data_IF_580377401377
#
_entry.id   IF_580377401377
#
_cell.length_a   1.000
_cell.length_b   1.000
_cell.length_c   1.000
_cell.angle_alpha   90.00
_cell.angle_beta   90.00
_cell.angle_gamma   90.00
#
_symmetry.space_group_name_H-M   'P 1'
#
loop_
_entity.id
_entity.type
_entity.pdbx_description
1 polymer ?
#
# COMPACT_ATOMS: atom_id res chain seq x y z
N UNK A 1 -13.00 8.82 8.01
CA UNK A 1 -11.61 9.34 8.05
C UNK A 1 -11.29 9.30 9.26
N UNK A 2 -11.67 9.60 10.50
CA UNK A 2 -11.11 9.52 11.82
C UNK A 2 -10.55 7.92 12.20
N UNK A 3 -11.55 7.42 12.02
CA UNK A 3 -11.59 5.66 12.42
C UNK A 3 -10.42 5.41 12.04
N UNK A 4 -9.89 5.41 10.41
CA UNK A 4 -8.93 5.38 9.49
C UNK A 4 -7.73 6.12 10.15
N UNK A 5 -8.07 6.95 10.31
CA UNK A 5 -6.17 7.74 10.84
C UNK A 5 -5.50 7.02 12.40
N UNK A 6 -6.43 7.01 13.10
CA UNK A 6 -6.72 6.10 14.62
C UNK A 6 -6.26 4.65 14.16
N UNK A 7 -7.10 4.25 13.33
CA UNK A 7 -6.42 3.05 13.39
C UNK A 7 -4.72 2.48 12.39
N UNK A 8 -4.70 3.88 11.30
CA UNK A 8 -3.23 3.57 10.69
C UNK A 8 -2.19 4.46 11.67
N UNK A 9 -2.32 4.96 12.65
CA UNK A 9 -1.22 4.86 13.76
C UNK A 9 -0.94 4.67 14.65
N UNK A 10 -2.21 3.56 14.63
CA UNK A 10 -1.80 2.44 16.21
C UNK A 10 -1.18 1.26 15.49
N UNK A 11 -1.62 1.05 14.33
CA UNK A 11 -1.22 -0.31 13.63
C UNK A 11 0.27 -0.11 13.16
N UNK A 12 0.92 0.97 12.82
CA UNK A 12 2.00 1.42 12.40
C UNK A 12 3.44 0.57 13.09
N UNK A 13 3.56 0.83 14.43
CA UNK A 13 4.66 0.19 15.14
C UNK A 13 4.12 -1.19 15.49
N UNK A 14 3.39 -1.66 15.46
CA UNK A 14 2.84 -3.16 15.42
C UNK A 14 3.39 -4.08 14.11
N UNK A 15 3.19 -3.36 12.99
CA UNK A 15 3.16 -3.91 11.73
C UNK A 15 4.56 -3.89 11.14
N UNK A 16 5.54 -2.61 11.84
CA UNK A 16 6.75 -3.08 11.39
C UNK A 16 7.49 -4.27 11.95
N UNK A 17 7.30 -4.34 13.19
CA UNK A 17 7.53 -5.56 14.17
C UNK A 17 7.23 -6.91 13.48
N UNK A 18 5.71 -6.67 13.01
CA UNK A 18 5.79 -8.03 12.03
C UNK A 18 6.21 -8.07 10.82
N UNK A 19 6.75 -7.29 9.91
CA UNK A 19 6.91 -7.02 8.79
C UNK A 19 8.20 -7.62 9.01
N UNK A 20 9.07 -7.48 10.00
CA UNK A 20 10.61 -7.72 10.52
C UNK A 20 11.08 -9.55 10.57
N UNK A 21 10.01 -10.08 10.83
CA UNK A 21 9.30 -11.25 11.53
C UNK A 21 9.39 -12.33 10.22
N UNK A 22 8.46 -11.56 9.30
CA UNK A 22 7.52 -12.50 8.17
C UNK A 22 8.16 -11.72 6.92
N UNK A 23 8.92 -11.13 6.99
CA UNK A 23 9.38 -10.94 5.55
C UNK A 23 8.96 -9.82 5.10
N UNK A 24 9.24 -8.62 4.03
CA UNK A 24 8.31 -6.74 4.12
C UNK A 24 7.41 -7.16 2.71
N UNK A 25 7.96 -8.24 1.87
CA UNK A 25 7.55 -8.68 0.25
C UNK A 25 5.92 -8.84 0.57
N UNK A 26 5.89 -10.33 1.74
CA UNK A 26 4.45 -10.72 1.58
C UNK A 26 3.78 -9.98 2.21
N UNK A 27 4.15 -9.06 3.62
CA UNK A 27 3.36 -8.17 4.25
C UNK A 27 2.96 -6.80 3.37
N UNK A 28 3.40 -6.30 2.48
CA UNK A 28 3.09 -5.25 1.58
C UNK A 28 2.37 -6.17 0.75
N UNK A 29 2.15 -6.75 0.23
CA UNK A 29 1.23 -7.75 -1.06
C UNK A 29 0.07 -8.19 -0.06
N UNK A 30 0.27 -7.94 1.29
CA UNK A 30 -1.25 -8.81 1.93
C UNK A 30 -1.87 -7.19 2.44
N UNK A 31 -0.95 -6.21 2.58
CA UNK A 31 -1.95 -5.23 3.00
C UNK A 31 -2.51 -4.52 2.09
N UNK A 32 -1.90 -4.81 0.47
CA UNK A 32 -2.52 -4.32 -0.58
C UNK A 32 -3.85 -4.57 -0.74
N UNK A 33 -4.25 -5.97 -0.44
CA UNK A 33 -4.81 -7.01 -0.47
C UNK A 33 -5.88 -6.20 0.16
N UNK A 34 -5.73 -6.28 1.61
CA UNK A 34 -6.37 -5.84 3.01
C UNK A 34 -7.07 -4.77 2.81
N UNK A 35 -6.22 -3.37 1.97
CA UNK A 35 -6.89 -2.03 1.04
C UNK A 35 -7.68 -2.56 0.14
N UNK A 36 -8.04 -2.87 -0.55
CA UNK A 36 -8.43 -3.31 -1.80
C UNK A 36 -10.06 -3.85 -2.07
N UNK A 37 -10.19 -4.66 -0.63
CA UNK A 37 -11.46 -5.39 0.11
C UNK A 37 -12.42 -3.82 0.50
N UNK A 38 -12.05 -2.95 1.46
CA UNK A 38 -12.52 -1.86 1.87
C UNK A 38 -13.59 -1.08 0.48
N UNK A 39 -12.64 -0.85 -0.41
CA UNK A 39 -12.60 -0.17 -1.73
C UNK A 39 -13.75 -0.91 -2.42
N UNK A 40 -13.75 -2.09 -2.45
CA UNK A 40 -14.61 -2.82 -3.07
C UNK A 40 -16.18 -3.02 -2.49
N UNK A 41 -16.11 -2.59 -1.04
CA UNK A 41 -17.96 -3.13 -0.18
C UNK A 41 -18.35 -1.81 0.33
N UNK A 42 -17.45 -0.35 0.34
CA UNK A 42 -18.37 0.76 0.37
C UNK A 42 -18.91 1.19 -0.33
N UNK A 43 -19.27 0.60 -1.56
CA UNK A 43 -20.04 1.43 -2.15
C UNK A 43 -21.55 0.41 -1.84
N UNK A 44 -21.43 -0.56 -1.67
CA UNK A 44 -22.27 -1.84 -1.56
C UNK A 44 -22.74 -1.35 0.08
N UNK A 45 -22.88 -0.62 0.96
CA UNK A 45 -22.83 -0.50 2.31
C UNK A 45 -23.50 0.45 2.89
N UNK A 46 -24.59 0.33 2.91
CA UNK A 46 -25.53 1.54 3.63
C UNK A 46 -25.11 1.51 4.84
N UNK A 47 -24.56 0.70 5.71
CA UNK A 47 -24.60 0.55 7.28
C UNK A 47 -23.50 1.26 8.22
N UNK A 48 -23.76 2.25 8.84
CA UNK A 48 -22.56 3.44 9.59
C UNK A 48 -21.45 2.75 10.38
N UNK A 49 -22.42 1.71 10.88
CA UNK A 49 -20.76 0.06 11.37
C UNK A 49 -20.17 -0.73 10.80
N UNK A 50 -20.71 -1.12 9.42
CA UNK A 50 -20.21 -1.54 8.81
C UNK A 50 -19.10 -0.86 7.61
N UNK A 51 -19.43 0.53 7.46
CA UNK A 51 -18.49 1.30 6.97
C UNK A 51 -17.40 2.08 7.67
N UNK A 52 -17.67 1.63 9.30
CA UNK A 52 -16.53 2.16 10.08
C UNK A 52 -15.84 1.12 10.04
N UNK A 53 -16.36 -0.33 10.66
CA UNK A 53 -15.10 -1.39 9.97
C UNK A 53 -13.99 -1.58 8.95
N UNK A 54 -14.92 -0.90 7.76
CA UNK A 54 -14.18 -1.00 6.48
C UNK A 54 -12.92 -0.09 6.22
N UNK A 55 -13.43 0.96 6.95
CA UNK A 55 -12.69 1.95 7.42
C UNK A 55 -11.39 1.78 7.65
N UNK A 56 -11.75 1.26 8.90
CA UNK A 56 -10.69 0.78 9.85
C UNK A 56 -9.71 0.06 9.25
N UNK A 57 -10.29 -1.26 8.76
CA UNK A 57 -9.84 -2.27 7.99
C UNK A 57 -8.87 -2.03 6.82
N UNK A 58 -9.00 -0.74 6.38
CA UNK A 58 -8.50 0.00 5.02
C UNK A 58 -7.25 0.80 6.14
N UNK A 59 -7.33 1.40 7.36
CA UNK A 59 -6.24 1.55 7.81
C UNK A 59 -5.53 1.01 8.18
N UNK A 60 -5.60 -0.25 8.65
CA UNK A 60 -4.96 -1.38 9.05
C UNK A 60 -3.80 -2.04 7.70
N UNK A 61 -4.31 -1.90 6.61
CA UNK A 61 -3.82 -2.58 5.37
C UNK A 61 -3.00 -1.56 5.01
N UNK A 62 -3.18 -0.04 5.11
CA UNK A 62 -2.55 1.27 4.88
C UNK A 62 -1.07 1.12 5.64
N UNK A 63 -1.15 1.07 6.73
CA UNK A 63 0.09 0.81 7.65
C UNK A 63 0.75 -0.82 7.37
N UNK A 64 -0.01 -1.58 6.83
CA UNK A 64 1.09 -2.47 6.22
C UNK A 64 1.88 -2.07 5.41
N UNK A 65 1.11 -1.70 4.12
CA UNK A 65 1.79 -1.17 2.92
C UNK A 65 3.05 0.23 3.62
N UNK A 66 2.78 1.18 4.13
CA UNK A 66 3.07 2.53 4.19
C UNK A 66 4.62 2.09 5.17
N UNK A 67 4.47 1.34 6.19
CA UNK A 67 5.76 0.91 7.42
C UNK A 67 6.39 -0.36 6.66
N UNK A 68 6.33 -1.02 5.39
CA UNK A 68 7.07 -2.22 5.02
C UNK A 68 7.61 -2.04 3.96
N UNK A 69 7.05 -0.82 3.03
CA UNK A 69 7.62 -0.13 2.15
C UNK A 69 8.74 0.90 2.65
N UNK A 70 8.71 1.70 3.12
CA UNK A 70 9.18 2.53 4.11
C UNK A 70 10.65 1.83 4.68
N UNK A 71 10.49 0.71 5.11
CA UNK A 71 11.74 -0.09 5.61
C UNK A 71 12.30 -0.84 4.66
N UNK A 72 11.49 -1.49 3.67
CA UNK A 72 12.25 -1.97 2.73
C UNK A 72 13.09 -1.45 1.73
N UNK A 73 12.88 -0.04 1.55
CA UNK A 73 13.75 1.06 0.48
C UNK A 73 15.10 1.05 1.51
N UNK A 74 14.45 1.61 2.95
CA UNK A 74 15.89 1.67 3.83
C UNK A 74 17.09 0.90 3.98
N UNK A 75 16.21 -0.88 3.75
CA UNK A 75 17.57 -1.87 3.52
C UNK A 75 17.76 -2.18 2.74
N UNK A 76 17.31 -1.38 1.32
CA UNK A 76 18.27 -1.73 -0.22
C UNK A 76 18.97 -0.80 -0.74
N UNK A 77 19.14 0.57 0.55
CA UNK A 77 20.01 1.66 0.58
C UNK A 77 21.48 1.44 1.35
N UNK A 78 22.61 1.57 0.81
CA UNK A 78 23.79 2.05 1.15
C UNK A 78 23.45 2.95 2.34
N UNK A 79 24.34 3.18 3.45
CA UNK A 79 24.07 4.09 4.84
C UNK A 79 24.07 5.45 3.90
N UNK A 80 25.64 5.59 3.16
CA UNK A 80 25.65 7.42 2.46
C UNK A 80 24.74 7.71 1.66
N UNK A 81 23.36 6.94 1.01
CA UNK A 81 22.36 7.42 -0.18
C UNK A 81 21.39 7.15 0.51
N UNK A 82 20.80 7.12 2.09
CA UNK A 82 19.90 6.48 2.86
C UNK A 82 18.71 7.98 2.71
N UNK A 83 19.49 9.01 3.06
CA UNK A 83 18.69 10.41 3.23
C UNK A 83 17.99 10.56 1.23
N UNK A 84 18.65 10.56 0.62
CA UNK A 84 18.08 10.82 -1.34
C UNK A 84 17.69 9.32 -1.26
N UNK A 85 17.58 8.55 -0.76
CA UNK A 85 16.24 7.42 -1.27
C UNK A 85 15.16 7.83 -0.27
N UNK A 86 15.28 7.93 0.88
CA UNK A 86 13.86 8.22 1.70
C UNK A 86 13.14 9.46 1.40
N UNK A 87 14.24 10.71 0.97
CA UNK A 87 13.27 11.81 0.37
C UNK A 87 13.10 11.16 -0.78
N UNK A 88 13.33 10.64 -2.15
CA UNK A 88 12.79 10.10 -3.10
C UNK A 88 11.48 9.62 -2.78
N UNK A 89 11.38 8.41 -1.68
CA UNK A 89 10.41 7.71 -1.95
C UNK A 89 8.91 8.70 -0.53
N UNK A 90 9.29 9.60 -0.05
CA UNK A 90 8.32 10.38 0.31
C UNK A 90 8.07 10.94 -0.61
N UNK A 91 8.61 11.86 -1.49
CA UNK A 91 8.22 12.62 -2.66
C UNK A 91 7.21 11.87 -3.72
N UNK A 92 7.55 10.55 -3.72
CA UNK A 92 6.63 9.56 -4.66
C UNK A 92 5.61 9.75 -3.85
N UNK A 93 5.40 9.12 -2.03
CA UNK A 93 4.44 8.97 -2.00
C UNK A 93 3.49 9.93 -1.77
N UNK A 94 3.86 11.65 -1.38
CA UNK A 94 3.70 12.60 -1.54
C UNK A 94 2.47 13.42 -2.83
N UNK A 95 2.88 12.58 -3.97
CA UNK A 95 2.34 12.83 -5.58
C UNK A 95 1.38 12.09 -5.42
N UNK A 96 1.30 10.92 -4.61
CA UNK A 96 0.53 10.00 -5.05
C UNK A 96 -0.74 10.41 -3.91
N UNK A 97 -0.38 10.88 -2.88
CA UNK A 97 -1.46 11.02 -1.82
C UNK A 97 -2.02 12.75 -2.47
N UNK A 98 -1.34 13.55 -3.21
CA UNK A 98 -2.32 14.70 -3.64
C UNK A 98 -2.46 14.90 -4.74
N UNK A 99 -2.34 13.50 -5.79
CA UNK A 99 -2.99 13.23 -7.02
C UNK A 99 -4.29 12.20 -6.54
N UNK A 100 -4.16 11.54 -5.53
CA UNK A 100 -5.26 10.83 -5.62
C UNK A 100 -6.95 11.31 -4.98
N UNK A 101 -7.03 11.87 -4.23
CA UNK A 101 -8.08 12.99 -4.20
C UNK A 101 -8.63 13.98 -5.96
N UNK A 102 -7.72 14.19 -6.34
CA UNK A 102 -8.11 15.07 -7.64
C UNK A 102 -8.50 14.25 -8.44
N UNK A 103 -7.73 12.50 -8.82
CA UNK A 103 -8.54 11.79 -9.59
C UNK A 103 -9.72 11.21 -8.93
N UNK A 104 -9.61 10.88 -7.95
CA UNK A 104 -11.04 10.24 -7.34
C UNK A 104 -12.66 11.28 -7.70
N UNK A 105 -11.83 12.37 -7.85
CA UNK A 105 -13.06 13.48 -7.17
C UNK A 105 -13.30 13.58 -9.28
N UNK A 106 -12.35 13.80 -9.89
CA UNK A 106 -12.89 13.49 -11.76
C UNK A 106 -13.75 12.41 -11.69
N UNK A 107 -13.22 11.38 -11.43
CA UNK A 107 -13.98 10.14 -11.18
C UNK A 107 -15.61 9.88 -10.77
N UNK A 108 -15.69 10.51 -9.85
CA UNK A 108 -16.59 10.77 -8.62
C UNK A 108 -17.79 11.76 -9.61
N UNK A 109 -17.14 12.30 -10.25
CA UNK A 109 -17.67 13.62 -11.75
C UNK A 109 -18.56 13.13 -12.40
N UNK A 110 -18.03 12.28 -12.81
CA UNK A 110 -18.08 11.36 -14.57
C UNK A 110 -18.67 10.30 -14.70
N UNK A 111 -18.07 9.79 -13.18
CA UNK A 111 -18.69 8.42 -12.82
C UNK A 111 -19.87 7.87 -11.71
N UNK A 112 -20.37 7.04 -12.01
CA UNK A 112 -21.45 6.84 -10.62
C UNK A 112 -20.34 6.19 -9.74
N UNK A 113 -21.10 6.60 -8.17
CA UNK A 113 -20.11 6.06 -7.19
C UNK A 113 -19.56 4.89 -6.85
N UNK A 114 -20.45 3.65 -7.25
CA UNK A 114 -19.92 2.11 -7.99
C UNK A 114 -18.71 1.88 -8.77
N UNK A 115 -18.88 3.05 -10.04
CA UNK A 115 -18.09 2.43 -10.69
C UNK A 115 -16.71 3.13 -10.14
N UNK A 116 -16.45 4.00 -9.34
CA UNK A 116 -15.36 4.61 -9.56
C UNK A 116 -14.66 4.25 -8.27
N UNK A 117 -15.36 3.31 -7.14
CA UNK A 117 -14.55 2.38 -6.36
C UNK A 117 -14.26 1.27 -6.61
N UNK A 118 -14.92 0.79 -7.86
CA UNK A 118 -14.21 -0.15 -8.10
C UNK A 118 -13.46 -0.37 -9.16
N UNK A 119 -13.25 0.65 -10.07
CA UNK A 119 -11.78 1.13 -10.76
C UNK A 119 -10.46 0.98 -9.68
N UNK A 120 -10.85 2.27 -8.61
CA UNK A 120 -9.94 1.81 -7.67
C UNK A 120 -9.45 0.69 -6.65
N UNK A 121 -10.23 0.10 -6.63
CA UNK A 121 -10.14 -1.67 -6.50
C UNK A 121 -9.26 -2.10 -7.03
N UNK A 122 -9.67 -2.23 -8.30
CA UNK A 122 -9.03 -2.60 -9.62
C UNK A 122 -7.65 -2.71 -9.89
N UNK A 123 -7.15 -1.10 -9.76
CA UNK A 123 -5.71 -0.51 -10.09
C UNK A 123 -5.29 -0.89 -8.56
N UNK A 124 -5.62 -1.27 -7.24
CA UNK A 124 -4.88 -1.49 -6.28
C UNK A 124 -4.63 -3.21 -6.56
N UNK A 125 -5.24 -3.48 -7.04
CA UNK A 125 -5.00 -5.18 -7.37
C UNK A 125 -4.21 -5.76 -8.27
N UNK A 126 -3.99 -4.69 -9.46
CA UNK A 126 -3.27 -4.97 -10.53
C UNK A 126 -1.79 -4.50 -10.07
N UNK A 127 -1.94 -2.78 -9.08
CA UNK A 127 -0.60 -2.90 -8.38
C UNK A 127 -0.16 -3.79 -7.63
N UNK A 128 -0.64 -4.38 -7.22
CA UNK A 128 0.06 -5.68 -6.36
C UNK A 128 0.38 -6.85 -7.43
N UNK A 129 -0.02 -7.29 -8.46
CA UNK A 129 0.31 -8.03 -9.38
C UNK A 129 1.47 -7.47 -10.15
N UNK A 130 1.47 -6.49 -10.40
CA UNK A 130 2.84 -5.63 -10.82
C UNK A 130 4.03 -6.03 -9.75
N UNK A 131 3.68 -5.66 -8.05
CA UNK A 131 4.60 -5.42 -7.46
C UNK A 131 5.26 -7.02 -7.42
N UNK A 132 4.75 -7.33 -7.33
CA UNK A 132 4.68 -9.42 -7.02
C UNK A 132 6.01 -9.65 -8.61
N UNK A 133 4.80 -9.48 -9.55
CA UNK A 133 6.36 -9.61 -10.53
C UNK A 133 7.80 -9.30 -10.63
N UNK A 134 8.25 -8.00 -10.26
CA UNK A 134 8.95 -6.87 -10.44
C UNK A 134 9.99 -7.64 -9.50
N UNK A 135 9.01 -8.31 -7.61
CA UNK A 135 9.82 -8.49 -6.85
C UNK A 135 10.31 -10.13 -6.89
N UNK A 136 9.81 -10.55 -8.02
CA UNK A 136 9.76 -11.97 -7.91
C UNK A 136 11.06 -12.13 -8.99
N UNK A 137 11.26 -11.16 -9.95
CA UNK A 137 12.32 -11.46 -11.29
C UNK A 137 13.26 -11.05 -10.51
N UNK A 138 13.54 -9.83 -9.97
CA UNK A 138 14.62 -9.29 -8.93
C UNK A 138 15.34 -10.67 -8.21
N UNK A 139 14.44 -11.62 -7.55
CA UNK A 139 15.38 -12.52 -6.75
C UNK A 139 16.05 -13.67 -8.13
N UNK A 140 15.37 -13.98 -9.42
CA UNK A 140 15.65 -14.82 -10.21
C UNK A 140 17.32 -14.29 -10.87
N UNK A 141 17.43 -12.76 -10.55
CA UNK A 141 18.08 -11.98 -11.18
C UNK A 141 19.84 -12.25 -10.41
N UNK A 142 19.35 -12.15 -9.20
CA UNK A 142 20.33 -11.90 -8.50
C UNK A 142 21.17 -13.34 -7.75
N UNK A 143 20.12 -14.19 -8.49
CA UNK A 143 20.69 -16.02 -7.59
C UNK A 143 21.56 -16.01 -9.57
N UNK A 144 21.20 -15.60 -10.42
CA UNK A 144 21.70 -15.67 -12.21
C UNK A 144 23.09 -14.99 -11.78
N UNK A 145 23.55 -14.09 -11.00
CA UNK A 145 24.32 -13.20 -10.61
C UNK A 145 25.72 -13.65 -9.69
N UNK A 146 25.44 -14.53 -8.98
CA UNK A 146 25.76 -14.56 -8.08
C UNK A 146 26.90 -16.12 -7.76
N UNK A 147 26.53 -16.88 -9.13
CA UNK A 147 27.30 -18.12 -9.29
C UNK A 147 28.06 -17.83 -10.20
N UNK A 148 28.72 -17.06 -10.39
CA UNK A 148 30.21 -17.03 -11.31
C UNK A 148 31.20 -16.08 -10.39
N UNK A 149 31.93 -16.64 -9.21
CA UNK A 149 33.34 -16.79 -8.54
C UNK A 149 33.42 -18.11 -8.05
#
# INVERSE_FOLDING_TARGET
WGAQIVTTILSKPIMGKISDRYGRKPIIFSGMWICAIPFACIPLTRDFYLLLSLSAGFGVGEAFVTSSSAAMVAEFCKEQHYGAAMGTFGSIFDIGHAAGPILAGFMLAHLSYQYSFLIIATLLILASFVFVLTVFERKVNIFKSGGIT
#
